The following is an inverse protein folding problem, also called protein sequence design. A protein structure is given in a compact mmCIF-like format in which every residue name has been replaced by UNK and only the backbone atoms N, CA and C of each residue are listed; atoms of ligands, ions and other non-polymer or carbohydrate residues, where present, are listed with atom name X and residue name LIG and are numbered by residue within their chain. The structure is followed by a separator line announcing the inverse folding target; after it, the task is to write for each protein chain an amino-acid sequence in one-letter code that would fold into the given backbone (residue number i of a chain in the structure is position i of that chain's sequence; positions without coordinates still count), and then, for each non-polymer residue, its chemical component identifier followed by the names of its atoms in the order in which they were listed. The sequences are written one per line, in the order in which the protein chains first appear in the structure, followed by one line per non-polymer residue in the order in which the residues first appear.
data_IF_902987994007
#
_entry.id   IF_902987994007
#
_cell.length_a   1.000
_cell.length_b   1.000
_cell.length_c   1.000
_cell.angle_alpha   90.00
_cell.angle_beta   90.00
_cell.angle_gamma   90.00
#
_symmetry.space_group_name_H-M   'P 1'
#
loop_
_entity.id
_entity.type
_entity.pdbx_description
1 polymer ?
#
# COMPACT_ATOMS: atom_id res chain seq x y z
N UNK A 1 22.35 21.56 27.75
CA UNK A 1 21.42 21.71 26.24
C UNK A 1 20.31 20.60 25.77
N UNK A 2 19.85 20.50 26.56
CA UNK A 2 18.50 19.44 25.50
C UNK A 2 17.67 19.80 24.16
N UNK A 3 18.15 19.39 23.36
CA UNK A 3 17.79 19.58 21.88
C UNK A 3 16.54 18.52 21.72
N UNK A 4 15.52 18.91 22.43
CA UNK A 4 14.24 18.27 22.44
C UNK A 4 13.60 18.86 20.60
N UNK A 5 13.56 17.73 20.01
CA UNK A 5 12.77 18.35 18.86
C UNK A 5 11.47 18.85 18.73
N UNK A 6 11.29 19.81 18.30
CA UNK A 6 9.77 20.82 18.43
C UNK A 6 8.65 20.02 17.76
N UNK A 7 9.00 19.23 16.86
CA UNK A 7 7.90 18.22 16.39
C UNK A 7 7.17 17.25 17.43
N UNK A 8 6.28 17.15 18.15
CA UNK A 8 5.74 16.20 19.08
C UNK A 8 5.91 14.75 17.55
N UNK A 9 6.79 13.29 18.08
CA UNK A 9 6.88 12.34 17.14
C UNK A 9 5.54 11.50 17.65
N UNK A 10 4.13 11.89 16.89
CA UNK A 10 3.79 10.75 17.75
C UNK A 10 3.68 9.66 16.71
N UNK A 11 3.49 8.73 16.72
CA UNK A 11 3.55 7.22 15.80
C UNK A 11 2.17 7.12 15.34
N UNK A 12 1.84 6.97 14.08
CA UNK A 12 0.72 6.19 14.17
C UNK A 12 1.23 4.88 13.30
N UNK A 13 0.71 3.35 14.18
CA UNK A 13 1.13 2.30 13.21
C UNK A 13 0.31 2.25 12.31
N UNK A 14 0.97 1.72 11.36
CA UNK A 14 0.73 1.43 9.85
C UNK A 14 0.59 -0.52 9.68
N UNK A 15 -0.03 -0.75 8.83
CA UNK A 15 0.11 -1.98 8.48
C UNK A 15 0.57 -1.79 6.98
N UNK A 16 2.13 -2.23 6.74
CA UNK A 16 2.18 -2.47 5.51
C UNK A 16 1.85 -3.64 5.01
N UNK A 17 0.81 -3.27 3.24
CA UNK A 17 0.39 -4.42 2.64
C UNK A 17 1.37 -4.84 1.36
N UNK A 18 1.16 -6.19 1.22
CA UNK A 18 1.71 -5.83 -0.43
C UNK A 18 1.01 -5.93 -1.87
N UNK A 19 1.80 -5.65 -2.98
CA UNK A 19 0.80 -5.29 -4.10
C UNK A 19 -0.09 -7.07 -4.26
N UNK A 20 0.47 -8.23 -4.09
CA UNK A 20 -0.58 -9.68 -3.99
C UNK A 20 -1.64 -9.53 -3.69
N UNK A 21 -1.99 -8.90 -2.17
CA UNK A 21 -2.64 -8.43 -0.99
C UNK A 21 -3.81 -7.61 -1.46
N UNK A 22 -3.19 -6.57 -2.41
CA UNK A 22 -4.38 -5.43 -2.75
C UNK A 22 -4.67 -6.16 -3.78
N UNK A 23 -4.27 -7.09 -4.69
CA UNK A 23 -4.68 -7.89 -6.44
C UNK A 23 -5.69 -9.25 -5.42
N UNK A 24 -5.82 -9.30 -4.00
CA UNK A 24 -6.67 -10.35 -3.75
C UNK A 24 -7.38 -10.11 -3.07
N UNK A 25 -7.62 -8.89 -2.28
CA UNK A 25 -9.12 -7.48 -2.29
C UNK A 25 -9.93 -7.67 -3.08
N UNK A 26 -8.91 -6.75 -3.93
CA UNK A 26 -9.70 -6.27 -5.79
C UNK A 26 -10.77 -7.51 -6.30
N UNK A 27 -10.36 -9.19 -6.00
CA UNK A 27 -10.30 -10.26 -6.86
C UNK A 27 -11.75 -10.27 -6.35
N UNK A 28 -11.73 -10.65 -4.74
CA UNK A 28 -12.68 -10.51 -3.35
C UNK A 28 -13.53 -9.37 -4.19
N UNK A 29 -14.03 -8.56 -3.96
CA UNK A 29 -14.93 -7.13 -4.47
C UNK A 29 -15.44 -7.92 -5.79
N UNK A 30 -14.69 -8.15 -6.73
CA UNK A 30 -15.40 -8.60 -7.92
C UNK A 30 -16.13 -9.83 -7.96
N UNK A 31 -15.63 -10.80 -6.89
CA UNK A 31 -16.95 -11.74 -6.46
C UNK A 31 -18.25 -11.42 -6.16
N UNK A 32 -17.76 -10.49 -5.22
CA UNK A 32 -18.77 -9.69 -4.12
C UNK A 32 -19.73 -8.97 -5.45
N UNK A 33 -19.10 -8.20 -6.57
CA UNK A 33 -20.34 -7.26 -7.59
C UNK A 33 -20.66 -8.48 -8.76
N UNK A 34 -19.88 -9.82 -8.45
CA UNK A 34 -20.53 -11.03 -9.75
C UNK A 34 -19.74 -10.71 -11.13
N UNK A 35 -19.12 -9.29 -11.16
CA UNK A 35 -18.41 -9.12 -12.40
C UNK A 35 -17.06 -8.15 -11.99
N UNK A 36 -16.29 -8.10 -13.13
CA UNK A 36 -14.84 -7.53 -13.20
C UNK A 36 -16.17 -5.94 -13.76
N UNK A 37 -16.57 -6.05 -14.75
CA UNK A 37 -17.72 -5.35 -15.27
C UNK A 37 -18.45 -4.25 -14.23
N UNK A 38 -19.14 -4.92 -13.53
CA UNK A 38 -19.87 -4.65 -12.13
C UNK A 38 -19.14 -3.87 -11.39
N UNK A 39 -18.00 -4.32 -10.52
CA UNK A 39 -17.22 -3.82 -9.87
C UNK A 39 -16.70 -2.70 -10.12
N UNK A 40 -16.24 -2.54 -11.45
CA UNK A 40 -15.17 -1.75 -12.38
C UNK A 40 -16.45 -0.20 -11.90
N UNK A 41 -17.79 -0.54 -12.75
CA UNK A 41 -18.71 0.27 -12.18
C UNK A 41 -19.17 1.35 -10.86
N UNK A 42 -19.29 -0.04 -10.26
CA UNK A 42 -19.70 0.73 -8.87
C UNK A 42 -18.64 1.62 -8.14
N UNK A 43 -17.24 1.42 -8.46
CA UNK A 43 -15.84 1.97 -7.89
C UNK A 43 -15.47 2.97 -8.95
N UNK A 44 -16.23 3.46 -9.76
CA UNK A 44 -15.42 4.44 -10.98
C UNK A 44 -14.26 3.90 -11.11
N UNK A 45 -13.73 2.39 -11.57
CA UNK A 45 -12.34 2.43 -12.10
C UNK A 45 -12.76 1.90 -13.79
N UNK A 46 -11.39 2.60 -14.29
CA UNK A 46 -11.32 2.09 -15.77
C UNK A 46 -11.30 0.62 -15.92
N UNK A 47 -12.11 -0.81 -16.50
CA UNK A 47 -11.97 -1.77 -16.90
C UNK A 47 -10.67 -2.25 -17.19
N UNK A 48 -10.39 -1.97 -18.33
CA UNK A 48 -9.19 -2.25 -18.98
C UNK A 48 -7.83 -2.71 -17.89
N UNK A 49 -7.57 -1.36 -17.23
CA UNK A 49 -6.76 -1.23 -16.33
C UNK A 49 -7.11 -2.16 -15.35
N UNK A 50 -8.06 -2.51 -14.66
CA UNK A 50 -8.14 -3.38 -13.26
C UNK A 50 -7.95 -4.70 -14.02
N UNK A 51 -8.15 -4.98 -14.87
CA UNK A 51 -7.80 -6.92 -16.02
C UNK A 51 -6.48 -5.87 -15.58
N UNK A 52 -5.91 -5.49 -16.41
CA UNK A 52 -4.39 -5.54 -16.55
C UNK A 52 -3.79 -6.07 -15.13
N UNK A 53 -4.67 -5.06 -13.69
CA UNK A 53 -3.88 -5.37 -12.29
C UNK A 53 -4.19 -6.62 -12.19
N UNK A 54 -5.15 -6.96 -12.49
CA UNK A 54 -5.92 -8.33 -11.55
C UNK A 54 -5.21 -9.51 -12.51
N UNK A 55 -4.59 -9.56 -13.27
CA UNK A 55 -3.51 -10.22 -14.12
C UNK A 55 -1.99 -10.02 -13.41
N UNK A 56 -1.98 -9.20 -12.99
CA UNK A 56 -0.26 -9.04 -12.71
C UNK A 56 0.50 -8.66 -13.49
N UNK A 57 0.01 -7.86 -14.64
CA UNK A 57 1.01 -7.09 -15.70
C UNK A 57 0.97 -5.57 -15.19
N UNK A 58 0.01 -5.32 -14.22
CA UNK A 58 0.85 -3.55 -13.54
C UNK A 58 0.42 -3.74 -12.24
N UNK A 59 1.14 -2.76 -11.73
CA UNK A 59 0.63 -2.35 -10.56
C UNK A 59 -0.52 -1.54 -10.06
N UNK A 60 -1.18 -1.75 -8.80
CA UNK A 60 -2.72 -1.11 -8.45
C UNK A 60 -2.28 0.18 -8.20
N UNK A 61 -3.28 0.91 -9.16
CA UNK A 61 -3.27 2.73 -8.73
C UNK A 61 -3.85 2.66 -7.80
N UNK A 62 -4.09 4.50 -7.22
CA UNK A 62 -4.20 4.85 -6.35
C UNK A 62 -5.85 4.16 -5.95
N UNK A 63 -6.45 4.67 -6.76
CA UNK A 63 -8.16 4.55 -7.10
C UNK A 63 -8.21 3.24 -6.98
N UNK A 64 -7.66 2.35 -7.23
CA UNK A 64 -7.75 0.42 -6.91
C UNK A 64 -7.27 0.81 -5.29
N UNK A 65 -6.06 0.96 -4.65
CA UNK A 65 -6.24 0.83 -3.39
C UNK A 65 -6.50 1.34 -2.40
N UNK A 66 -7.72 2.44 -3.07
CA UNK A 66 -8.26 3.02 -2.19
C UNK A 66 -9.92 2.68 -2.31
N UNK A 67 -10.50 1.79 -3.70
CA UNK A 67 -11.45 0.73 -3.56
C UNK A 67 -11.63 -0.20 -2.77
N UNK A 68 -10.09 -0.74 -2.67
CA UNK A 68 -10.28 -1.71 -1.40
C UNK A 68 -9.62 -1.26 -0.02
N UNK A 69 -9.81 0.06 0.38
CA UNK A 69 -9.27 0.54 1.73
C UNK A 69 -8.22 0.46 2.12
N UNK A 70 -7.03 0.83 0.99
CA UNK A 70 -5.23 0.66 1.12
C UNK A 70 -5.37 1.92 0.64
N UNK A 71 -4.25 2.60 1.21
CA UNK A 71 -3.90 4.06 0.91
C UNK A 71 -2.28 3.55 0.37
N UNK A 72 -1.69 4.90 -0.45
CA UNK A 72 -0.27 4.98 -1.20
C UNK A 72 0.13 5.50 -0.03
N UNK A 73 1.07 5.05 0.87
CA UNK A 73 2.05 6.58 1.60
C UNK A 73 3.66 5.63 1.33
N UNK A 74 4.23 6.59 1.50
CA UNK A 74 5.74 6.97 1.89
C UNK A 74 6.03 6.79 3.50
N UNK A 75 6.84 5.65 3.83
CA UNK A 75 6.71 5.37 4.92
C UNK A 75 8.53 5.40 5.04
N UNK A 76 9.08 6.62 6.06
CA UNK A 76 10.21 5.78 6.38
C UNK A 76 10.67 4.97 7.48
N UNK A 77 11.99 4.17 7.06
CA UNK A 77 11.99 3.43 7.42
C UNK A 77 13.42 3.33 8.26
N UNK A 78 13.76 3.09 9.68
CA UNK A 78 15.26 3.80 10.33
C UNK A 78 15.27 1.90 9.87
N UNK A 79 16.67 2.26 9.40
CA UNK A 79 17.35 0.74 9.10
C UNK A 79 18.44 1.39 9.90
N UNK A 80 18.19 0.00 11.36
CA UNK A 80 19.95 0.24 12.21
C UNK A 80 20.72 -0.06 11.17
N UNK A 81 22.13 0.60 10.91
CA UNK A 81 23.24 0.16 10.49
C UNK A 81 23.56 -1.22 10.77
N UNK A 82 23.48 -2.45 9.94
CA UNK A 82 24.30 -3.74 9.96
C UNK A 82 25.20 -3.37 11.26
N UNK A 83 25.57 -3.62 12.49
CA UNK A 83 26.56 -3.36 12.95
C UNK A 83 28.07 -3.13 12.19
N UNK A 84 28.57 -2.10 12.24
CA UNK A 84 29.98 -2.02 12.27
C UNK A 84 30.57 -2.19 13.83
N UNK A 85 31.07 -2.95 14.01
CA UNK A 85 31.70 -3.02 15.08
C UNK A 85 32.80 -2.31 14.79
N UNK A 86 33.17 -0.39 15.44
CA UNK A 86 34.08 0.09 15.14
C UNK A 86 35.29 -0.43 16.12
N UNK A 87 36.07 -0.90 15.84
CA UNK A 87 37.81 -1.09 16.59
C UNK A 87 37.84 0.43 17.02
N UNK A 88 37.68 0.75 18.42
CA UNK A 88 39.07 1.76 18.66
C UNK A 88 40.20 1.48 18.84
N UNK A 89 41.34 2.08 18.23
CA UNK A 89 42.33 1.82 18.33
C UNK A 89 42.25 2.91 19.14
#
# INVERSE_FOLDING_TARGET
MESGSPFPREGVTVRVVTYAEVVARLRARVTEAGSQKAFARAAGLHGPDLCQVLRGRAAPSERQCNAVGVERALVMRDVAPAGEAVPCS
#
